data_IF_283422250133
#
_entry.id   IF_283422250133
#
_cell.length_a   1.000
_cell.length_b   1.000
_cell.length_c   1.000
_cell.angle_alpha   90.00
_cell.angle_beta   90.00
_cell.angle_gamma   90.00
#
_symmetry.space_group_name_H-M   'P 1'
#
loop_
_entity.id
_entity.type
_entity.pdbx_description
1 polymer ?
#
# COMPACT_ATOMS: atom_id res chain seq x y z
N UNK A 1 29.93 -11.02 0.39
CA UNK A 1 29.20 -11.97 -0.74
C UNK A 1 27.47 -11.78 -0.50
N UNK A 2 27.04 -11.40 -1.94
CA UNK A 2 25.62 -11.01 -1.76
C UNK A 2 24.98 -12.69 -1.48
N UNK A 3 24.04 -12.19 -0.51
CA UNK A 3 23.38 -13.46 0.22
C UNK A 3 22.30 -14.33 -0.69
N UNK A 4 22.39 -15.45 -1.30
CA UNK A 4 21.30 -15.71 -2.19
C UNK A 4 19.68 -15.64 -1.82
N UNK A 5 19.09 -14.39 -2.85
CA UNK A 5 17.87 -14.63 -2.73
C UNK A 5 17.12 -15.54 -3.10
N UNK A 6 16.17 -15.86 -2.30
CA UNK A 6 14.94 -17.19 -2.50
C UNK A 6 13.61 -16.51 -2.46
N UNK A 7 13.59 -16.93 -3.79
CA UNK A 7 12.02 -15.94 -4.12
C UNK A 7 11.32 -17.55 -4.26
N UNK A 8 9.75 -17.48 -3.91
CA UNK A 8 9.11 -18.06 -3.56
C UNK A 8 7.47 -18.10 -4.32
N UNK A 9 7.21 -18.48 -4.99
CA UNK A 9 6.03 -18.20 -5.39
C UNK A 9 4.48 -18.97 -4.56
N UNK A 10 3.79 -18.30 -4.22
CA UNK A 10 2.80 -19.02 -3.23
C UNK A 10 1.82 -19.21 -3.65
N UNK A 11 1.46 -17.84 -4.44
CA UNK A 11 0.28 -17.96 -4.97
C UNK A 11 0.61 -17.39 -6.77
N UNK A 12 -0.79 -18.04 -7.53
CA UNK A 12 -0.95 -17.52 -8.63
C UNK A 12 -2.58 -16.68 -9.58
N UNK A 13 -2.71 -15.82 -9.16
CA UNK A 13 -4.12 -15.62 -9.23
C UNK A 13 -4.80 -15.05 -11.03
N UNK A 14 -5.39 -14.89 -11.36
CA UNK A 14 -5.75 -14.63 -12.57
C UNK A 14 -5.46 -13.06 -12.64
N UNK A 15 -5.64 -12.48 -12.00
CA UNK A 15 -5.32 -10.99 -12.38
C UNK A 15 -5.02 -10.33 -10.83
N UNK A 16 -4.62 -8.65 -11.12
CA UNK A 16 -3.74 -7.88 -10.06
C UNK A 16 -4.20 -8.76 -8.57
N UNK A 17 -2.82 -8.74 -7.90
CA UNK A 17 -3.03 -8.51 -6.53
C UNK A 17 -2.42 -7.81 -5.71
N UNK A 18 -2.77 -7.50 -4.66
CA UNK A 18 -2.67 -6.05 -3.66
C UNK A 18 -2.71 -6.34 -2.47
N UNK A 19 -2.29 -5.20 -1.35
CA UNK A 19 -2.77 -5.31 -0.17
C UNK A 19 -1.94 -6.83 0.61
N UNK A 20 -1.38 -6.46 0.59
CA UNK A 20 -0.58 -8.13 1.34
C UNK A 20 -0.24 -7.41 2.69
N UNK A 21 -0.98 -8.19 3.75
CA UNK A 21 -0.92 -8.21 5.37
C UNK A 21 -0.99 -8.93 5.89
N UNK A 22 0.44 -9.06 6.85
CA UNK A 22 0.78 -10.19 7.81
C UNK A 22 -0.32 -10.18 9.10
N UNK A 23 -1.02 -11.38 9.60
CA UNK A 23 -1.38 -11.68 10.74
C UNK A 23 -0.87 -12.45 11.22
N UNK A 24 -1.89 -12.75 12.72
CA UNK A 24 -1.11 -14.27 13.25
C UNK A 24 -1.66 -15.68 12.61
N UNK A 25 -2.72 -15.36 11.98
CA UNK A 25 -3.35 -16.52 10.99
C UNK A 25 -2.05 -16.83 9.45
N UNK A 26 -1.51 -15.84 9.61
CA UNK A 26 -1.47 -15.69 7.84
C UNK A 26 -0.84 -14.21 7.20
N UNK A 27 -0.36 -14.92 6.08
CA UNK A 27 -0.27 -13.25 4.85
C UNK A 27 -2.08 -13.12 4.28
N UNK A 28 -2.83 -12.02 4.85
CA UNK A 28 -3.66 -11.63 3.66
C UNK A 28 -3.61 -11.04 2.58
N UNK A 29 -4.03 -11.21 1.45
CA UNK A 29 -3.76 -10.53 0.39
C UNK A 29 -4.82 -10.63 -0.48
N UNK A 30 -5.37 -8.95 -1.29
CA UNK A 30 -6.52 -9.41 -1.95
C UNK A 30 -6.30 -9.49 -3.74
N UNK A 31 -6.57 -9.72 -4.06
CA UNK A 31 -7.08 -10.17 -5.86
C UNK A 31 -8.75 -9.33 -6.56
N UNK A 32 -8.10 -7.79 -6.44
CA UNK A 32 -8.91 -6.80 -5.71
C UNK A 32 -10.45 -6.85 -6.89
N UNK A 33 -10.24 -7.18 -8.60
CA UNK A 33 -11.23 -7.43 -9.35
C UNK A 33 -11.71 -8.17 -9.44
N UNK A 34 -11.90 -9.48 -8.71
CA UNK A 34 -12.82 -10.76 -8.22
C UNK A 34 -13.54 -10.06 -6.93
N UNK A 35 -12.92 -9.07 -6.19
CA UNK A 35 -13.64 -8.68 -4.58
C UNK A 35 -13.33 -9.83 -3.81
N UNK A 36 -11.94 -10.63 -3.80
CA UNK A 36 -11.97 -11.85 -2.72
C UNK A 36 -10.38 -11.39 -2.15
N UNK A 37 -10.78 -11.63 -1.01
CA UNK A 37 -9.57 -11.88 0.27
C UNK A 37 -9.35 -13.15 0.43
N UNK A 38 -7.57 -13.31 0.16
CA UNK A 38 -7.03 -14.79 0.33
C UNK A 38 -6.42 -14.55 1.55
N UNK A 39 -6.23 -15.57 2.23
CA UNK A 39 -5.30 -16.11 3.05
C UNK A 39 -4.54 -17.29 2.86
N UNK A 40 -2.92 -16.88 2.57
CA UNK A 40 -2.05 -17.85 2.84
C UNK A 40 -1.46 -18.38 4.30
N UNK A 41 -1.36 -19.24 4.80
CA UNK A 41 -0.71 -19.70 5.89
C UNK A 41 0.09 -20.09 5.34
N UNK A 42 1.90 -20.00 5.71
CA UNK A 42 3.16 -20.49 5.43
C UNK A 42 3.47 -22.16 6.33
N UNK A 43 2.69 -22.67 7.00
CA UNK A 43 3.18 -23.71 8.06
C UNK A 43 2.37 -24.50 7.39
N UNK A 44 1.48 -25.02 6.53
CA UNK A 44 0.91 -26.08 5.58
C UNK A 44 0.65 -25.63 4.48
N UNK A 45 1.37 -24.75 4.06
CA UNK A 45 0.76 -24.03 2.32
C UNK A 45 -0.58 -23.70 1.98
N UNK A 46 -1.23 -23.61 2.67
CA UNK A 46 -2.88 -23.25 2.24
C UNK A 46 -2.76 -21.63 1.59
N UNK A 47 -3.94 -22.15 0.48
CA UNK A 47 -4.41 -20.30 0.26
C UNK A 47 -5.63 -20.59 -0.04
N UNK A 48 -6.33 -20.10 1.01
CA UNK A 48 -7.98 -20.14 0.80
C UNK A 48 -8.57 -18.87 0.83
N UNK A 49 -9.84 -18.67 0.62
CA UNK A 49 -10.69 -17.30 0.44
C UNK A 49 -10.86 -17.21 2.03
N UNK A 50 -10.62 -15.79 2.58
CA UNK A 50 -10.63 -15.57 3.91
C UNK A 50 -11.97 -14.86 3.85
N UNK A 51 -12.19 -13.52 2.96
CA UNK A 51 -13.35 -12.88 2.68
C UNK A 51 -13.95 -12.65 0.87
N UNK A 52 -14.80 -12.24 0.82
CA UNK A 52 -15.54 -12.31 -0.41
C UNK A 52 -16.65 -11.10 -0.54
N UNK A 53 -16.59 -10.44 -1.31
CA UNK A 53 -17.45 -9.53 -1.90
C UNK A 53 -16.87 -8.29 -1.15
N UNK A 54 -15.56 -8.33 -1.49
CA UNK A 54 -15.02 -7.00 -0.32
C UNK A 54 -15.07 -5.68 -1.26
N UNK A 55 -15.66 -5.19 -2.03
CA UNK A 55 -15.89 -4.01 -3.43
C UNK A 55 -14.20 -4.06 -3.65
N UNK A 56 -14.03 -4.68 -3.86
CA UNK A 56 -12.67 -4.40 -4.66
C UNK A 56 -11.41 -3.51 -3.61
N UNK A 57 -11.43 -4.44 -2.13
CA UNK A 57 -10.55 -4.51 -1.35
C UNK A 57 -8.90 -4.40 -1.83
N UNK A 58 -8.05 -3.32 -1.87
CA UNK A 58 -7.16 -3.31 -2.23
C UNK A 58 -6.00 -3.24 -1.11
N UNK A 59 -5.69 -2.06 -0.54
CA UNK A 59 -4.25 -1.90 0.68
C UNK A 59 -5.31 -2.28 2.04
N UNK A 60 -4.37 -2.82 2.71
CA UNK A 60 -4.66 -3.39 3.67
C UNK A 60 -3.65 -3.24 5.08
N UNK A 61 -4.33 -3.22 6.10
CA UNK A 61 -3.60 -2.80 7.51
C UNK A 61 -3.99 -3.02 8.93
N UNK A 62 -3.41 -3.91 9.73
CA UNK A 62 -4.05 -3.97 11.09
C UNK A 62 -3.83 -2.82 11.89
N UNK A 63 -4.56 -2.32 13.06
CA UNK A 63 -4.14 -1.23 13.97
C UNK A 63 -3.22 -2.13 14.97
N UNK A 64 -3.01 -1.53 16.06
CA UNK A 64 -2.11 -2.05 16.85
C UNK A 64 -3.01 -2.67 18.25
N UNK A 65 -4.68 -3.12 17.75
CA UNK A 65 -4.79 -3.87 18.77
C UNK A 65 -5.75 -4.77 18.04
N UNK A 66 -5.07 -5.08 16.51
CA UNK A 66 -5.42 -6.19 15.48
C UNK A 66 -6.25 -5.73 14.48
N UNK A 67 -7.24 -4.92 15.08
CA UNK A 67 -8.21 -4.57 13.43
C UNK A 67 -7.81 -4.20 12.47
N UNK A 68 -8.47 -4.94 11.33
CA UNK A 68 -7.79 -4.94 9.63
C UNK A 68 -8.83 -4.03 9.43
N UNK A 69 -8.20 -3.02 9.15
CA UNK A 69 -8.53 -1.65 7.90
C UNK A 69 -8.24 -1.88 6.58
N UNK A 70 -9.07 -1.30 5.09
CA UNK A 70 -9.17 -1.82 3.79
C UNK A 70 -9.57 -0.74 3.36
N UNK A 71 -9.03 -0.46 2.42
CA UNK A 71 -9.62 0.56 1.20
C UNK A 71 -10.06 -0.45 0.03
N UNK A 72 -11.24 -0.06 0.18
CA UNK A 72 -12.15 -0.79 -0.53
C UNK A 72 -11.99 0.11 -1.81
N UNK A 73 -11.46 0.20 -3.52
CA UNK A 73 -11.66 0.70 -4.28
C UNK A 73 -12.86 0.94 -5.07
N UNK A 74 -13.27 -0.46 -5.65
CA UNK A 74 -14.56 -0.79 -5.96
C UNK A 74 -15.65 0.28 -5.26
N UNK A 75 -15.93 -0.05 -4.38
CA UNK A 75 -17.45 0.14 -3.15
C UNK A 75 -16.70 1.48 -2.83
N UNK A 76 -15.64 2.52 -3.07
CA UNK A 76 -15.44 3.90 -2.75
C UNK A 76 -15.27 4.11 -1.55
N UNK A 77 -14.90 3.38 -0.82
CA UNK A 77 -15.53 3.06 1.00
C UNK A 77 -13.91 2.74 1.95
N UNK A 78 -13.16 3.89 2.74
CA UNK A 78 -12.51 2.88 3.53
C UNK A 78 -13.45 2.26 4.75
N UNK A 79 -12.67 0.83 5.63
CA UNK A 79 -13.76 -0.49 6.15
C UNK A 79 -12.75 -0.91 6.95
N UNK A 80 -13.21 -1.44 7.83
CA UNK A 80 -12.86 -2.38 8.78
C UNK A 80 -13.28 -4.03 8.36
N UNK A 81 -12.49 -4.62 8.46
CA UNK A 81 -13.05 -6.15 8.50
C UNK A 81 -12.54 -6.96 9.76
N UNK A 82 -13.92 -7.67 9.95
CA UNK A 82 -13.89 -9.06 10.96
C UNK A 82 -13.85 -10.13 10.82
N UNK A 83 -13.32 -10.98 10.92
CA UNK A 83 -13.64 -12.90 10.45
C UNK A 83 -15.08 -12.91 10.75
N UNK A 84 -15.58 -13.62 10.03
CA UNK A 84 -17.30 -13.91 10.19
C UNK A 84 -18.08 -13.03 10.23
N UNK A 85 -17.66 -11.67 10.41
CA UNK A 85 -18.39 -10.38 10.44
C UNK A 85 -18.90 -9.83 9.57
N UNK A 86 -20.17 -8.39 9.75
CA UNK A 86 -20.10 -7.82 8.43
C UNK A 86 -19.30 -6.79 8.26
N UNK A 87 -19.15 -6.20 6.99
CA UNK A 87 -17.81 -4.97 6.94
C UNK A 87 -18.61 -3.72 7.97
N UNK A 88 -17.59 -2.95 8.63
CA UNK A 88 -18.10 -1.80 9.38
C UNK A 88 -17.42 -0.54 8.35
N UNK A 89 -18.22 0.46 7.88
CA UNK A 89 -17.92 1.18 7.07
C UNK A 89 -17.64 2.39 8.09
N UNK A 90 -15.95 2.63 7.79
CA UNK A 90 -15.48 3.98 8.19
C UNK A 90 -15.78 5.03 7.28
N UNK A 91 -15.47 5.45 6.04
CA UNK A 91 -15.89 6.58 5.54
C UNK A 91 -15.99 6.41 4.02
N UNK A 92 -17.31 6.74 3.27
CA UNK A 92 -17.80 6.98 1.99
C UNK A 92 -17.40 7.98 1.42
N UNK A 93 -17.25 9.06 1.69
CA UNK A 93 -17.65 10.18 1.04
C UNK A 93 -16.58 11.60 1.55
N UNK A 94 -16.12 12.72 0.80
CA UNK A 94 -16.18 13.93 1.18
C UNK A 94 -16.51 14.98 0.90
N UNK A 95 -16.65 15.59 1.51
CA UNK A 95 -17.86 17.25 1.37
C UNK A 95 -18.99 16.73 0.45
N UNK A 96 -19.49 15.53 0.54
CA UNK A 96 -21.15 15.49 0.06
C UNK A 96 -20.41 14.26 -0.88
N UNK A 97 -19.36 14.51 -2.13
CA UNK A 97 -19.28 13.35 -3.19
C UNK A 97 -18.54 12.27 -2.81
N UNK A 98 -18.80 10.88 -3.28
CA UNK A 98 -18.17 9.64 -2.76
C UNK A 98 -16.46 9.73 -3.21
N UNK A 99 -16.00 9.09 -2.88
CA UNK A 99 -14.65 8.89 -3.34
C UNK A 99 -14.12 8.40 -4.77
N UNK A 100 -12.94 8.74 -4.81
CA UNK A 100 -12.48 7.99 -6.11
C UNK A 100 -12.23 6.94 -6.44
N UNK A 101 -11.52 6.06 -5.72
CA UNK A 101 -10.59 4.61 -5.86
C UNK A 101 -9.85 4.22 -4.75
N UNK A 102 -10.67 4.87 -3.20
CA UNK A 102 -9.15 4.20 -2.16
C UNK A 102 -8.63 3.20 -2.30
N UNK A 103 -7.18 3.38 -2.49
CA UNK A 103 -6.57 2.46 -2.90
C UNK A 103 -5.36 2.17 -1.70
N UNK A 104 -4.71 2.75 -0.92
CA UNK A 104 -3.95 1.71 0.26
C UNK A 104 -3.78 2.77 1.47
N UNK A 105 -3.23 3.00 2.52
CA UNK A 105 -3.79 3.50 3.98
C UNK A 105 -2.54 3.12 4.47
N UNK A 106 -2.62 3.92 6.28
CA UNK A 106 -1.27 4.04 7.00
C UNK A 106 -2.32 4.26 7.90
N UNK A 107 -2.18 3.76 9.49
CA UNK A 107 -2.84 3.46 10.70
C UNK A 107 -1.54 4.48 11.24
N UNK A 108 -1.97 5.56 12.18
CA UNK A 108 -1.45 5.86 13.22
C UNK A 108 -1.31 5.42 14.81
N UNK A 109 0.08 5.35 15.54
CA UNK A 109 -0.30 4.63 16.76
C UNK A 109 -1.47 4.77 17.56
N UNK A 110 -2.31 5.09 17.26
CA UNK A 110 -3.39 5.65 18.35
C UNK A 110 -4.70 4.56 18.13
N UNK A 111 -4.98 4.16 16.54
CA UNK A 111 -5.76 3.52 15.79
C UNK A 111 -6.81 4.68 15.83
N UNK A 112 -6.88 5.88 16.04
CA UNK A 112 -7.66 7.13 15.97
C UNK A 112 -7.48 7.54 14.28
N UNK A 113 -6.50 7.58 14.22
CA UNK A 113 -6.51 8.36 12.74
C UNK A 113 -5.68 7.32 11.84
N UNK A 114 -6.47 7.20 10.68
CA UNK A 114 -5.82 6.36 9.11
C UNK A 114 -5.77 7.68 7.86
N UNK A 115 -4.63 7.86 7.17
CA UNK A 115 -4.22 7.94 5.97
C UNK A 115 -4.23 7.56 5.39
N UNK A 116 -5.57 7.59 3.42
CA UNK A 116 -5.72 6.35 2.50
C UNK A 116 -5.53 7.39 1.61
N UNK A 117 -4.86 6.94 0.26
CA UNK A 117 -4.84 7.80 -0.89
C UNK A 117 -6.36 7.05 -1.48
N UNK A 118 -6.48 8.39 -2.41
CA UNK A 118 -7.55 8.16 -3.39
C UNK A 118 -7.83 8.39 -4.83
N UNK A 119 -6.86 7.58 -5.49
CA UNK A 119 -6.68 7.92 -6.76
C UNK A 119 -8.16 7.10 -7.74
N UNK A 120 -7.48 7.39 -9.17
CA UNK A 120 -8.41 7.11 -10.41
C UNK A 120 -7.51 5.66 -11.26
N UNK A 121 -7.28 4.61 -10.39
CA UNK A 121 -6.54 4.20 -11.86
C UNK A 121 -7.62 3.05 -12.58
N UNK A 122 -8.85 2.89 -12.61
CA UNK A 122 -9.57 2.32 -13.06
C UNK A 122 -10.02 3.49 -14.46
N UNK A 123 -9.87 4.42 -13.96
CA UNK A 123 -10.52 5.04 -15.15
C UNK A 123 -12.02 5.91 -15.19
N UNK A 124 -12.48 5.31 -14.10
CA UNK A 124 -13.84 5.61 -14.04
C UNK A 124 -14.12 7.10 -13.94
N UNK A 125 -15.51 7.26 -13.93
CA UNK A 125 -15.77 8.89 -13.49
C UNK A 125 -15.37 9.36 -12.40
N UNK A 126 -14.85 10.27 -12.07
CA UNK A 126 -14.20 11.03 -11.13
C UNK A 126 -15.97 11.88 -10.51
N UNK A 127 -15.96 11.13 -9.02
CA UNK A 127 -17.08 11.68 -8.09
C UNK A 127 -16.00 12.53 -7.29
N UNK A 128 -14.91 13.10 -7.09
CA UNK A 128 -14.42 14.08 -6.85
C UNK A 128 -12.61 14.35 -7.60
N UNK A 129 -13.23 16.03 -8.15
CA UNK A 129 -11.98 16.58 -9.12
C UNK A 129 -10.84 16.19 -9.28
N UNK A 130 -10.46 15.55 -8.02
CA UNK A 130 -8.46 15.57 -7.27
C UNK A 130 -8.40 14.81 -6.78
N UNK A 131 -7.27 13.80 -7.20
CA UNK A 131 -6.67 12.36 -6.33
C UNK A 131 -5.75 13.04 -5.56
N UNK A 132 -6.17 12.59 -4.15
CA UNK A 132 -5.65 13.00 -2.72
C UNK A 132 -5.75 11.75 -1.56
N UNK A 133 -4.30 12.08 -0.31
CA UNK A 133 -4.31 11.28 0.68
C UNK A 133 -5.92 12.53 0.90
N UNK A 134 -6.55 11.04 2.09
CA UNK A 134 -7.22 11.70 3.19
C UNK A 134 -6.72 11.55 4.67
N UNK A 135 -7.20 12.32 5.32
CA UNK A 135 -7.49 11.82 6.98
C UNK A 135 -8.59 11.96 7.19
N UNK A 136 -8.77 10.17 7.99
CA UNK A 136 -9.59 9.81 8.74
C UNK A 136 -9.97 10.10 10.17
N UNK A 137 -10.31 10.80 11.10
CA UNK A 137 -9.78 11.13 12.47
C UNK A 137 -11.32 10.24 13.03
N UNK A 138 -11.11 9.15 14.26
CA UNK A 138 -12.34 8.48 14.62
C UNK A 138 -12.76 9.73 15.76
N UNK A 139 -13.87 10.17 15.88
CA UNK A 139 -14.70 10.73 17.18
C UNK A 139 -15.34 9.91 17.89
N UNK A 140 -16.13 10.07 18.63
CA UNK A 140 -16.85 9.52 20.00
C UNK A 140 -18.03 8.24 19.10
N UNK A 141 -18.36 9.14 18.14
CA UNK A 141 -19.67 8.01 17.01
C UNK A 141 -19.30 7.96 15.42
N UNK A 142 -18.05 8.80 15.21
CA UNK A 142 -18.22 8.35 13.53
C UNK A 142 -16.84 8.72 13.51
N UNK A 143 -16.21 8.76 12.29
CA UNK A 143 -15.22 9.34 11.65
C UNK A 143 -14.92 10.96 11.03
N UNK A 144 -14.33 11.47 11.03
CA UNK A 144 -14.42 12.83 10.25
C UNK A 144 -13.35 12.99 9.23
N UNK A 145 -13.33 13.53 7.95
CA UNK A 145 -12.94 13.40 7.04
C UNK A 145 -12.25 14.70 6.68
N UNK A 146 -10.83 14.82 6.35
CA UNK A 146 -10.38 15.93 5.80
C UNK A 146 -9.48 15.52 4.88
N UNK A 147 -9.04 16.66 3.51
CA UNK A 147 -8.65 16.21 2.90
C UNK A 147 -6.63 16.36 3.28
N UNK A 148 -5.98 15.69 3.15
CA UNK A 148 -4.52 15.62 3.75
C UNK A 148 -3.41 16.28 2.50
N UNK A 149 -3.25 16.01 1.39
CA UNK A 149 -2.50 16.37 0.53
C UNK A 149 -3.50 17.19 -0.58
N UNK A 150 -3.09 18.18 -1.27
CA UNK A 150 -2.90 19.15 -2.39
C UNK A 150 -1.76 19.52 -3.50
N UNK A 151 -1.03 18.68 -3.45
CA UNK A 151 -0.23 18.43 -4.62
C UNK A 151 0.48 17.21 -5.22
N UNK A 152 -0.78 16.68 -5.33
CA UNK A 152 -0.82 14.86 -6.01
C UNK A 152 -1.43 14.75 -6.83
N UNK A 153 -0.73 13.91 -7.72
CA UNK A 153 -1.39 13.54 -9.39
C UNK A 153 -2.02 12.50 -9.29
N UNK A 154 -1.71 11.56 -8.29
CA UNK A 154 -2.03 10.23 -8.38
C UNK A 154 -1.33 9.41 -7.09
N UNK A 155 -2.28 9.72 -6.12
CA UNK A 155 -1.62 8.99 -4.64
C UNK A 155 -1.94 7.90 -4.78
N UNK A 156 -1.03 6.95 -4.31
CA UNK A 156 -0.62 5.22 -4.29
C UNK A 156 -0.43 4.43 -3.22
N UNK A 157 1.01 3.87 -2.37
CA UNK A 157 1.20 3.51 -1.71
C UNK A 157 1.48 4.53 -0.57
N UNK A 158 0.97 4.67 0.65
CA UNK A 158 0.95 5.59 2.05
C UNK A 158 1.88 4.76 3.40
N UNK A 159 2.60 5.24 3.69
CA UNK A 159 3.56 4.72 5.15
C UNK A 159 3.61 5.65 5.98
N UNK A 160 3.81 5.37 7.42
CA UNK A 160 4.06 5.85 8.47
C UNK A 160 5.53 6.11 8.55
N UNK A 161 6.60 7.18 8.55
CA UNK A 161 7.60 6.61 9.54
C UNK A 161 8.24 6.27 10.60
N UNK A 162 8.92 5.56 10.99
CA UNK A 162 9.10 4.54 12.22
C UNK A 162 8.68 5.40 13.51
N UNK A 163 9.04 6.53 13.34
CA UNK A 163 8.51 7.58 14.49
C UNK A 163 7.26 8.13 14.33
N UNK A 164 6.18 8.16 12.88
CA UNK A 164 5.07 8.51 12.95
C UNK A 164 5.04 10.41 13.15
N UNK A 165 6.41 10.71 12.97
CA UNK A 165 6.37 12.32 12.29
C UNK A 165 6.35 12.58 11.23
N UNK A 166 6.70 11.67 10.13
CA UNK A 166 6.37 11.94 8.61
C UNK A 166 5.42 11.08 8.14
N UNK A 167 4.61 11.11 7.21
CA UNK A 167 3.75 10.54 6.20
C UNK A 167 4.63 10.58 4.70
N UNK A 168 5.06 9.36 3.86
CA UNK A 168 5.39 8.96 2.80
C UNK A 168 4.21 8.41 1.95
N UNK A 169 3.83 9.41 0.81
CA UNK A 169 3.43 8.85 -0.10
C UNK A 169 4.11 9.23 -1.69
N UNK A 170 3.54 7.74 -2.09
CA UNK A 170 4.06 7.50 -3.86
C UNK A 170 2.78 8.47 -4.45
N UNK A 171 3.59 9.47 -5.47
CA UNK A 171 3.28 9.87 -6.52
C UNK A 171 3.13 8.80 -7.34
N UNK A 172 2.14 7.88 -8.31
CA UNK A 172 2.69 7.45 -9.01
C UNK A 172 1.48 7.36 -10.48
N UNK A 173 1.68 8.61 -10.73
CA UNK A 173 0.93 8.68 -12.49
C UNK A 173 1.01 7.83 -13.38
N UNK A 174 0.75 6.87 -14.08
CA UNK A 174 0.49 6.18 -15.38
C UNK A 174 0.75 6.83 -16.65
N UNK A 175 0.47 7.94 -16.31
CA UNK A 175 0.48 8.68 -17.84
C UNK A 175 2.55 9.01 -18.45
N UNK A 176 3.03 7.79 -18.34
CA UNK A 176 4.01 7.53 -19.03
C UNK A 176 4.54 8.85 -19.94
N UNK A 177 3.72 8.67 -21.04
CA UNK A 177 4.19 9.23 -22.31
C UNK A 177 3.91 11.14 -21.80
N UNK A 178 3.58 11.84 -20.65
CA UNK A 178 3.49 12.75 -20.27
C UNK A 178 4.76 13.24 -19.40
N UNK A 179 5.43 14.31 -20.29
CA UNK A 179 7.03 14.82 -19.61
C UNK A 179 7.01 15.33 -18.55
N UNK A 180 5.86 16.52 -18.08
CA UNK A 180 5.59 17.13 -17.11
C UNK A 180 5.13 16.48 -15.88
N UNK A 181 4.49 14.89 -16.24
CA UNK A 181 4.30 14.13 -15.22
C UNK A 181 5.38 13.90 -14.62
N UNK A 182 5.88 13.89 -12.94
CA UNK A 182 6.43 13.21 -12.24
C UNK A 182 5.94 12.18 -11.57
N UNK A 183 6.81 11.02 -11.24
CA UNK A 183 6.64 9.73 -10.67
C UNK A 183 7.54 9.68 -9.40
N UNK A 184 7.29 10.11 -8.11
CA UNK A 184 7.73 10.81 -6.89
C UNK A 184 7.69 10.00 -5.57
N UNK A 185 8.76 9.43 -4.98
CA UNK A 185 8.14 9.23 -3.58
C UNK A 185 8.75 10.55 -2.41
N UNK A 186 7.34 10.71 -2.15
CA UNK A 186 7.24 12.03 -1.06
C UNK A 186 7.66 11.55 0.12
N UNK A 187 7.79 13.24 1.16
CA UNK A 187 7.47 12.60 2.46
C UNK A 187 6.94 14.01 2.93
N UNK A 188 6.27 14.07 3.78
CA UNK A 188 5.21 15.06 4.25
C UNK A 188 5.55 14.98 5.72
N UNK A 189 6.13 16.13 6.42
CA UNK A 189 6.25 16.59 7.78
C UNK A 189 4.74 16.55 8.33
N UNK A 190 4.48 15.22 9.62
CA UNK A 190 2.88 15.43 10.03
C UNK A 190 2.87 16.58 11.11
N UNK A 191 2.43 17.14 11.19
CA UNK A 191 2.28 18.71 12.60
C UNK A 191 1.58 18.34 13.20
N UNK A 192 1.28 19.17 14.45
CA UNK A 192 0.66 18.75 16.29
C UNK A 192 -1.02 18.49 15.51
N UNK A 193 -1.22 18.80 14.97
CA UNK A 193 -2.50 19.24 14.37
C UNK A 193 -3.30 17.63 13.64
N UNK A 194 -2.17 16.84 13.21
CA UNK A 194 -1.82 15.96 12.14
C UNK A 194 -2.00 16.28 10.81
N UNK A 195 -2.16 17.77 10.34
CA UNK A 195 -2.13 18.41 8.64
C UNK A 195 -0.40 17.75 8.44
N UNK A 196 -0.49 17.87 6.87
CA UNK A 196 1.07 17.89 6.42
C UNK A 196 1.49 19.02 5.99
N UNK A 197 2.95 19.31 6.31
CA UNK A 197 3.47 20.32 6.10
C UNK A 197 3.93 20.28 4.28
N UNK A 198 4.29 20.81 3.41
CA UNK A 198 5.41 20.90 2.51
C UNK A 198 5.51 19.41 2.07
N UNK A 199 5.30 18.87 0.88
CA UNK A 199 6.25 17.93 0.76
C UNK A 199 7.54 18.02 0.15
N UNK A 200 8.61 16.63 0.26
CA UNK A 200 9.67 16.73 0.16
C UNK A 200 10.11 15.81 -0.73
N UNK A 201 10.71 15.74 -2.38
CA UNK A 201 11.11 14.76 -2.55
C UNK A 201 12.22 13.60 -2.40
N UNK A 202 12.13 13.02 -1.90
CA UNK A 202 12.77 11.61 -1.91
C UNK A 202 13.32 10.95 -2.73
N UNK A 203 13.05 10.48 -3.47
CA UNK A 203 13.36 10.19 -5.24
C UNK A 203 12.16 10.47 -6.35
N UNK A 204 12.84 10.60 -7.53
CA UNK A 204 12.17 10.84 -8.20
C UNK A 204 12.58 9.87 -9.62
N UNK A 205 11.17 9.28 -9.91
CA UNK A 205 12.25 8.19 -11.22
C UNK A 205 11.65 8.40 -12.19
N UNK A 206 11.39 9.92 -12.63
CA UNK A 206 11.41 10.14 -13.71
C UNK A 206 10.37 9.78 -14.52
N UNK A 207 10.49 9.27 -15.85
CA UNK A 207 9.75 8.32 -17.10
C UNK A 207 9.43 7.21 -16.64
N UNK A 208 10.06 6.26 -15.61
CA UNK A 208 9.77 5.00 -15.14
C UNK A 208 8.62 5.01 -14.72
N UNK A 209 8.21 3.81 -13.78
CA UNK A 209 7.14 3.07 -12.67
C UNK A 209 7.92 3.86 -11.36
N UNK A 210 7.69 4.78 -10.63
CA UNK A 210 7.69 4.41 -9.58
C UNK A 210 7.27 3.93 -7.87
N UNK A 211 7.12 4.23 -6.82
CA UNK A 211 6.87 3.09 -6.45
C UNK A 211 4.85 2.82 -6.19
N UNK A 212 4.55 1.75 -5.90
CA UNK A 212 3.37 1.36 -5.81
C UNK A 212 2.98 1.36 -4.46
N UNK A 213 3.36 0.16 -4.09
CA UNK A 213 2.78 -0.06 -2.54
C UNK A 213 4.34 0.24 -2.02
N UNK A 214 4.39 -0.12 -0.46
CA UNK A 214 5.54 -0.15 0.50
C UNK A 214 5.66 -0.04 1.84
N UNK A 215 6.70 -0.82 2.65
CA UNK A 215 6.03 -1.45 4.03
C UNK A 215 7.56 -0.53 4.52
N UNK A 216 7.95 -0.89 5.82
CA UNK A 216 8.87 -0.38 7.01
C UNK A 216 10.46 -1.80 7.00
N UNK A 217 11.46 -1.37 6.66
CA UNK A 217 11.90 -2.57 7.99
C UNK A 217 12.21 -1.70 9.59
N UNK A 218 12.75 -2.79 10.08
CA UNK A 218 12.93 -2.64 11.65
C UNK A 218 14.12 -1.41 11.73
N UNK A 219 14.91 -1.17 10.97
CA UNK A 219 15.18 -0.34 11.09
C UNK A 219 14.70 1.16 11.08
N UNK A 220 13.70 1.11 10.21
CA UNK A 220 13.17 2.48 9.62
C UNK A 220 12.96 2.96 8.53
N UNK A 221 14.10 1.65 7.86
CA UNK A 221 14.13 2.09 5.93
C UNK A 221 12.84 1.79 5.20
N UNK A 222 12.64 2.73 4.21
CA UNK A 222 11.46 2.28 3.78
C UNK A 222 12.02 0.38 2.77
N UNK A 223 11.15 -0.07 2.57
CA UNK A 223 11.03 -1.26 1.24
C UNK A 223 9.87 -1.15 0.42
N UNK A 224 10.15 -0.80 -0.70
CA UNK A 224 9.12 -0.68 -2.22
C UNK A 224 8.90 -1.39 -3.25
N UNK A 225 8.07 -1.19 -4.17
CA UNK A 225 7.84 -2.18 -5.09
C UNK A 225 8.03 -0.80 -5.80
N UNK A 226 8.44 -0.94 -6.93
CA UNK A 226 8.89 -0.72 -8.21
C UNK A 226 8.70 -0.69 -9.35
N UNK A 227 9.14 -0.02 -10.33
CA UNK A 227 9.31 -0.55 -11.82
C UNK A 227 8.44 -1.70 -12.68
N UNK A 228 8.55 -1.58 -14.02
CA UNK A 228 8.21 -2.44 -14.82
C UNK A 228 9.08 -2.97 -15.99
N UNK A 229 8.44 -4.31 -16.71
CA UNK A 229 9.47 -3.99 -18.23
C UNK A 229 9.52 -2.96 -18.99
N UNK A 230 8.32 -2.35 -18.64
CA UNK A 230 8.81 -1.25 -20.30
C UNK A 230 9.64 -0.39 -20.32
N UNK A 231 10.00 -0.19 -18.94
CA UNK A 231 11.11 0.79 -19.01
C UNK A 231 11.54 1.26 -17.26
N UNK A 232 13.28 1.86 -17.56
CA UNK A 232 13.67 2.00 -16.31
C UNK A 232 14.59 0.40 -16.01
N UNK A 233 15.00 -0.02 -14.95
CA UNK A 233 15.72 -1.38 -15.01
C UNK A 233 14.80 -2.60 -14.34
N UNK A 234 13.38 -2.17 -15.11
CA UNK A 234 12.83 -3.68 -14.98
C UNK A 234 12.08 -3.32 -13.38
N UNK A 235 11.30 -4.48 -13.18
CA UNK A 235 10.70 -4.79 -12.08
C UNK A 235 11.35 -5.29 -10.52
N UNK A 236 11.33 -4.21 -9.90
CA UNK A 236 12.53 -4.28 -8.42
C UNK A 236 11.57 -3.73 -7.31
N UNK A 237 12.49 -4.58 -5.98
CA UNK A 237 11.79 -3.76 -4.89
C UNK A 237 13.24 -3.37 -4.53
N UNK A 238 13.15 -1.80 -3.89
CA UNK A 238 13.94 -0.73 -3.54
C UNK A 238 14.21 -0.46 -2.13
N UNK A 239 15.23 -0.46 -1.61
CA UNK A 239 15.37 -0.41 -0.26
C UNK A 239 16.52 0.87 -0.40
N UNK A 240 15.43 2.03 0.72
CA UNK A 240 15.67 3.19 0.64
C UNK A 240 16.26 3.56 2.21
N UNK A 241 16.83 4.64 2.48
CA UNK A 241 17.34 5.08 3.82
C UNK A 241 16.22 6.46 4.21
N UNK A 242 15.26 6.68 5.36
CA UNK A 242 15.02 7.68 5.72
C UNK A 242 14.73 8.95 4.46
N UNK A 243 15.89 9.24 4.15
CA UNK A 243 16.19 9.96 3.81
C UNK A 243 15.94 9.96 2.10
N UNK A 244 15.22 9.01 1.07
CA UNK A 244 15.18 9.07 0.08
C UNK A 244 16.15 8.39 -0.80
N UNK A 245 17.54 8.06 -0.51
CA UNK A 245 18.70 7.52 -0.87
C UNK A 245 18.28 5.88 -1.08
N UNK A 246 18.43 5.45 -2.24
CA UNK A 246 18.67 4.06 -2.73
C UNK A 246 19.52 3.33 -2.13
N UNK A 247 19.52 2.07 -0.91
CA UNK A 247 20.80 1.80 -0.53
C UNK A 247 21.02 0.54 -1.34
N UNK A 248 19.75 -0.25 -1.56
CA UNK A 248 20.07 -1.47 -2.68
C UNK A 248 18.83 -1.40 -3.10
N UNK A 249 18.51 -2.20 -4.10
CA UNK A 249 17.14 -2.87 -4.86
C UNK A 249 17.82 -4.63 -5.14
N UNK A 250 16.36 -5.10 -5.16
CA UNK A 250 16.50 -6.51 -5.31
C UNK A 250 15.56 -6.86 -7.07
N UNK A 251 16.30 -7.53 -8.11
CA UNK A 251 14.67 -7.37 -8.97
C UNK A 251 14.33 -8.73 -8.19
N UNK A 252 12.56 -8.10 -9.13
CA UNK A 252 11.36 -9.06 -8.62
C UNK A 252 11.28 -10.23 -10.13
N UNK A 253 10.69 -11.18 -9.20
CA UNK A 253 10.72 -12.01 -10.25
C UNK A 253 9.26 -12.41 -11.28
N UNK A 254 8.54 -11.19 -11.08
CA UNK A 254 7.27 -11.09 -11.77
C UNK A 254 7.02 -9.22 -12.29
N UNK A 255 6.70 -9.10 -13.30
CA UNK A 255 6.55 -7.76 -13.97
C UNK A 255 5.80 -7.06 -13.28
N UNK A 256 5.54 -5.82 -12.69
CA UNK A 256 5.02 -4.60 -11.95
C UNK A 256 4.54 -5.19 -10.52
N UNK A 257 5.85 -5.63 -9.61
CA UNK A 257 5.41 -5.72 -8.52
C UNK A 257 4.27 -4.68 -7.80
N UNK A 258 3.50 -5.12 -6.65
CA UNK A 258 2.39 -3.78 -6.53
C UNK A 258 2.70 -3.46 -5.10
N UNK A 259 2.69 -4.14 -3.96
CA UNK A 259 2.71 -3.74 -2.69
C UNK A 259 3.25 -5.05 -2.25
N UNK A 260 3.81 -4.92 -1.21
CA UNK A 260 4.80 -5.40 -0.02
C UNK A 260 4.45 -5.64 1.61
N UNK A 261 4.67 -6.53 1.97
CA UNK A 261 5.16 -6.40 3.42
C UNK A 261 5.80 -7.56 4.27
N UNK A 262 6.11 -7.26 5.18
CA UNK A 262 6.82 -8.37 6.26
C UNK A 262 6.22 -9.34 7.30
N UNK A 263 6.82 -10.52 6.95
CA UNK A 263 5.79 -11.24 7.75
C UNK A 263 6.85 -12.65 7.88
N UNK A 264 5.94 -13.99 8.64
CA UNK A 264 7.09 -14.84 8.93
C UNK A 264 6.98 -14.83 10.82
N UNK A 265 7.43 -15.53 11.77
CA UNK A 265 7.46 -15.60 13.21
C UNK A 265 8.77 -14.53 13.25
N UNK A 266 9.73 -14.53 12.97
CA UNK A 266 10.68 -13.30 12.71
C UNK A 266 10.56 -12.02 12.12
N UNK A 267 9.55 -11.74 11.46
CA UNK A 267 9.16 -11.02 10.87
C UNK A 267 10.54 -10.68 9.56
N UNK A 268 11.23 -12.14 9.27
CA UNK A 268 12.20 -12.24 8.35
C UNK A 268 11.90 -12.59 6.82
N UNK A 269 10.67 -12.52 6.54
CA UNK A 269 10.32 -12.69 5.17
C UNK A 269 9.45 -11.84 4.09
N UNK A 270 9.89 -11.17 3.51
CA UNK A 270 9.13 -10.12 2.93
C UNK A 270 8.29 -11.27 1.80
N UNK A 271 6.89 -10.62 1.60
CA UNK A 271 6.07 -10.86 0.87
C UNK A 271 5.55 -9.70 -0.34
N UNK A 272 5.22 -10.44 -1.61
CA UNK A 272 5.08 -9.49 -2.28
C UNK A 272 4.23 -9.61 -3.45
N UNK A 273 2.79 -8.55 -3.47
CA UNK A 273 2.34 -9.05 -4.65
C UNK A 273 2.15 -8.44 -5.91
N UNK A 274 1.93 -8.57 -7.24
CA UNK A 274 2.16 -7.94 -8.73
C UNK A 274 0.89 -7.97 -9.22
N UNK A 275 0.96 -7.27 -9.94
CA UNK A 275 -0.01 -6.76 -11.19
C UNK A 275 -0.34 -8.02 -12.09
N UNK A 276 0.74 -8.93 -12.17
CA UNK A 276 0.16 -10.60 -12.95
C UNK A 276 -0.44 -11.05 -12.18
N UNK A 277 -0.88 -10.95 -10.83
CA UNK A 277 -1.53 -12.12 -10.28
C UNK A 277 -1.13 -12.89 -9.43
N UNK A 278 0.40 -12.75 -9.66
CA UNK A 278 1.55 -14.00 -8.47
C UNK A 278 1.59 -12.92 -7.11
N UNK A 279 1.84 -14.04 -6.15
CA UNK A 279 2.17 -13.62 -4.99
C UNK A 279 3.25 -14.34 -4.35
N UNK A 280 4.69 -13.48 -4.45
CA UNK A 280 5.80 -14.55 -3.51
C UNK A 280 5.96 -14.16 -2.23
N UNK A 281 7.07 -14.82 -2.01
CA UNK A 281 7.39 -14.71 -0.61
C UNK A 281 9.00 -14.91 -0.76
N UNK A 282 10.16 -14.08 -0.55
CA UNK A 282 11.32 -13.75 -0.48
C UNK A 282 11.89 -14.00 0.68
N UNK A 283 13.11 -14.55 0.75
CA UNK A 283 13.89 -14.69 2.12
C UNK A 283 15.60 -14.66 1.60
N UNK A 284 16.15 -14.65 2.28
CA UNK A 284 17.45 -14.38 2.45
C UNK A 284 17.97 -12.48 2.05
N UNK A 285 17.06 -11.54 2.36
CA UNK A 285 17.49 -10.13 2.39
C UNK A 285 18.08 -9.80 3.15
N UNK A 286 18.04 -10.28 4.46
CA UNK A 286 18.76 -9.36 5.58
C UNK A 286 18.02 -8.82 6.48
N UNK A 287 17.00 -8.31 5.67
CA UNK A 287 16.34 -7.36 6.39
C UNK A 287 15.27 -7.96 7.52
N UNK A 288 14.15 -7.54 8.23
CA UNK A 288 12.92 -7.45 9.08
C UNK A 288 12.50 -6.84 8.89
N UNK A 289 11.01 -7.02 9.42
CA UNK A 289 10.05 -6.04 9.27
C UNK A 289 9.82 -5.51 11.22
#
# INVERSE_FOLDING_TARGET
>A
MMKDLNWKKIADQNNLTEGPTWTSEGLLYSQCAESVTWIYNPKDGSNIIWRKNTGGSNGMLLDSNGKLYACEGEGRRLVSYESGKETEVVATEFEGKKFNEPNDLAIFPDGKKIWFSDPNYGGRPLSIEHESVYLAIKSESSWKIKRATFDTDRPNGVLLSKYSNRLYVANSPHDFDNPEIRRELRSYKINDDFSLGSYEVMHDFGPHRGVDGMTLDSEGNIVATAGFNTSGPGPMIYHFDPEGRVIQTFEAPENAPTNCTFGGDKGDVLYVTFATGAVYMLEGTGLTG
#
